data_IF_291482991904
#
_entry.id   IF_291482991904
#
_cell.length_a   1.000
_cell.length_b   1.000
_cell.length_c   1.000
_cell.angle_alpha   90.00
_cell.angle_beta   90.00
_cell.angle_gamma   90.00
#
_symmetry.space_group_name_H-M   'P 1'
#
loop_
_entity.id
_entity.type
_entity.pdbx_description
1 polymer ?
#
# COMPACT_ATOMS: atom_id res chain seq x y z
N UNK A 1 1.57 -44.91 -17.42
CA UNK A 1 -0.01 -43.46 -17.61
C UNK A 1 1.79 -42.61 -16.92
N UNK A 2 1.30 -41.32 -17.76
CA UNK A 2 1.81 -40.69 -17.41
C UNK A 2 1.26 -39.76 -15.96
N UNK A 3 2.53 -39.07 -15.26
CA UNK A 3 1.95 -38.97 -13.81
C UNK A 3 1.76 -37.30 -14.35
N UNK A 4 0.26 -37.14 -13.62
CA UNK A 4 -0.42 -35.43 -13.65
C UNK A 4 0.98 -34.62 -12.54
N UNK A 5 0.94 -33.51 -13.18
CA UNK A 5 1.57 -32.52 -12.48
C UNK A 5 0.38 -31.83 -11.49
N UNK A 6 1.18 -31.96 -10.04
CA UNK A 6 -0.06 -31.30 -8.71
C UNK A 6 -0.31 -29.45 -9.39
N UNK A 7 -1.09 -29.45 -8.80
CA UNK A 7 -2.14 -27.74 -9.35
C UNK A 7 -1.29 -27.19 -7.70
N UNK A 8 -1.15 -26.11 -8.29
CA UNK A 8 -0.50 -24.97 -7.07
C UNK A 8 -2.31 -24.27 -6.34
N UNK A 9 -2.65 -25.13 -6.26
CA UNK A 9 -4.75 -24.63 -5.72
C UNK A 9 -5.42 -25.84 -5.43
N UNK A 10 -5.85 -25.58 -4.22
CA UNK A 10 -7.22 -26.85 -3.57
C UNK A 10 -8.37 -26.50 -3.89
N UNK A 11 -9.31 -27.27 -4.34
CA UNK A 11 -10.75 -27.30 -4.94
C UNK A 11 -11.30 -27.66 -3.42
N UNK A 12 -13.22 -27.36 -3.73
CA UNK A 12 -13.35 -28.43 -2.05
C UNK A 12 -13.67 -29.28 -2.25
N UNK A 13 -13.49 -29.82 -3.64
CA UNK A 13 -13.64 -31.59 -3.51
C UNK A 13 -12.43 -32.36 -3.72
N UNK A 14 -11.02 -31.88 -3.45
CA UNK A 14 -10.24 -32.28 -3.35
C UNK A 14 -10.07 -33.05 -2.17
N UNK A 15 -9.33 -34.43 -2.50
CA UNK A 15 -9.06 -35.71 -1.57
C UNK A 15 -7.64 -36.10 -0.57
N UNK A 16 -7.31 -35.21 -0.36
CA UNK A 16 -6.05 -36.05 0.39
C UNK A 16 -5.73 -37.15 1.05
N UNK A 17 -4.72 -37.77 0.95
CA UNK A 17 -4.19 -39.06 1.34
C UNK A 17 -2.62 -38.91 1.63
N UNK A 18 -2.64 -40.21 2.75
CA UNK A 18 -1.17 -40.08 3.25
C UNK A 18 -0.48 -40.88 2.54
N UNK A 19 0.69 -40.55 2.01
CA UNK A 19 1.70 -41.03 1.02
C UNK A 19 2.79 -41.79 1.77
N UNK A 20 2.31 -43.36 2.15
CA UNK A 20 3.13 -44.05 2.76
C UNK A 20 4.27 -44.32 1.65
N UNK A 21 4.58 -44.41 1.25
CA UNK A 21 6.06 -44.86 -0.08
C UNK A 21 6.81 -43.40 -0.30
N UNK A 22 7.09 -42.67 0.90
CA UNK A 22 7.92 -41.29 1.03
C UNK A 22 8.98 -42.00 1.41
N UNK A 23 10.37 -41.43 1.12
CA UNK A 23 11.70 -41.92 1.97
C UNK A 23 11.89 -40.57 1.94
N UNK A 24 13.11 -40.66 2.55
CA UNK A 24 13.59 -39.41 2.87
C UNK A 24 15.22 -39.69 3.49
N UNK A 25 16.17 -39.28 2.95
CA UNK A 25 17.46 -39.48 3.83
C UNK A 25 17.88 -38.60 4.86
N UNK A 26 17.02 -37.63 5.20
CA UNK A 26 17.14 -36.06 6.09
C UNK A 26 16.26 -36.86 7.80
N UNK A 27 17.15 -36.90 8.47
CA UNK A 27 15.93 -38.01 10.17
C UNK A 27 15.42 -36.51 10.25
N UNK A 28 15.30 -35.33 10.41
CA UNK A 28 14.43 -34.41 10.31
C UNK A 28 13.79 -33.68 9.11
N UNK A 29 12.83 -34.31 8.87
CA UNK A 29 12.09 -33.03 7.62
C UNK A 29 11.63 -31.95 8.03
N UNK A 30 12.27 -30.82 7.56
CA UNK A 30 12.06 -29.40 7.70
C UNK A 30 10.16 -29.05 6.67
N UNK A 31 9.66 -29.24 7.06
CA UNK A 31 8.40 -28.87 6.20
C UNK A 31 8.22 -27.17 6.24
N UNK A 32 8.67 -26.74 5.67
CA UNK A 32 8.56 -24.44 5.42
C UNK A 32 7.27 -25.04 5.68
N UNK A 33 7.18 -24.07 6.76
CA UNK A 33 5.72 -23.05 7.19
C UNK A 33 4.89 -22.59 5.57
N UNK A 34 4.10 -22.64 5.30
CA UNK A 34 3.80 -21.54 4.91
C UNK A 34 3.53 -19.96 5.16
N UNK A 35 4.71 -19.60 4.69
CA UNK A 35 5.24 -18.29 5.00
C UNK A 35 3.89 -17.30 5.15
N UNK A 36 3.77 -16.45 5.65
CA UNK A 36 3.10 -15.54 6.50
C UNK A 36 3.30 -14.71 5.66
N UNK A 37 3.27 -14.79 3.79
CA UNK A 37 3.53 -13.85 2.89
C UNK A 37 2.18 -13.03 3.24
N UNK A 38 2.49 -11.76 4.12
CA UNK A 38 1.38 -10.80 4.07
C UNK A 38 0.59 -10.86 2.83
N UNK A 39 -0.68 -11.29 3.10
CA UNK A 39 -1.61 -11.45 2.16
C UNK A 39 -1.71 -10.53 1.27
N UNK A 40 -2.72 -10.95 0.08
CA UNK A 40 -2.59 -9.92 -1.31
C UNK A 40 -3.83 -8.46 -0.54
N UNK A 41 -4.79 -9.13 0.48
CA UNK A 41 -5.42 -8.49 0.80
C UNK A 41 -4.77 -7.50 2.33
N UNK A 42 -4.03 -8.10 2.91
CA UNK A 42 -3.62 -7.29 4.03
C UNK A 42 -2.55 -6.22 3.34
N UNK A 43 -1.64 -6.46 2.08
CA UNK A 43 -0.61 -5.35 1.33
C UNK A 43 -1.85 -3.94 0.37
N UNK A 44 -2.75 -4.48 0.19
CA UNK A 44 -3.72 -3.35 -0.02
C UNK A 44 -4.32 -2.30 0.88
N UNK A 45 -4.37 -3.13 2.06
CA UNK A 45 -4.69 -2.03 3.04
C UNK A 45 -3.81 -1.43 3.76
N UNK A 46 -2.76 -2.14 3.76
CA UNK A 46 -1.33 -1.77 4.81
C UNK A 46 -1.43 -0.16 3.11
N UNK A 47 -0.76 -0.23 1.55
CA UNK A 47 -1.09 0.83 0.80
C UNK A 47 -2.03 1.85 0.24
N UNK A 48 -3.32 1.45 0.69
CA UNK A 48 -4.79 2.18 0.84
C UNK A 48 -4.31 3.61 2.29
N UNK A 49 -3.92 2.81 3.53
CA UNK A 49 -3.80 3.02 4.53
C UNK A 49 -2.54 4.47 4.22
N UNK A 50 -1.25 4.11 3.94
CA UNK A 50 -0.14 5.08 3.66
C UNK A 50 -0.38 6.10 2.65
N UNK A 51 -1.32 5.60 1.19
CA UNK A 51 -1.59 6.66 0.77
C UNK A 51 -2.55 8.02 1.31
N UNK A 52 -3.55 7.26 2.15
CA UNK A 52 -4.47 8.43 2.87
C UNK A 52 -3.18 8.91 3.81
N UNK A 53 -2.49 8.89 4.42
CA UNK A 53 -1.45 9.08 5.23
C UNK A 53 -0.92 10.43 4.29
N UNK A 54 -0.78 10.37 3.33
CA UNK A 54 -0.42 10.99 2.28
C UNK A 54 -0.82 12.11 2.07
N UNK A 55 -2.05 11.98 2.08
CA UNK A 55 -3.31 13.22 1.65
C UNK A 55 -2.94 13.80 2.90
N UNK A 56 -3.23 13.72 4.06
CA UNK A 56 -3.02 14.12 5.57
C UNK A 56 -1.96 15.10 5.32
N UNK A 57 -0.52 14.63 4.82
CA UNK A 57 0.81 15.16 5.02
C UNK A 57 0.81 16.54 4.03
N UNK A 58 0.36 16.58 2.95
CA UNK A 58 -0.11 17.63 1.79
C UNK A 58 -1.19 18.82 2.53
N UNK A 59 -2.40 18.31 2.86
CA UNK A 59 -3.01 19.40 3.94
C UNK A 59 -2.38 19.72 5.11
N UNK A 60 -1.61 19.05 5.94
CA UNK A 60 -0.83 20.05 6.83
C UNK A 60 0.11 20.66 5.92
N UNK A 61 1.12 20.78 5.04
CA UNK A 61 1.96 21.14 4.32
C UNK A 61 1.78 22.72 3.81
N UNK A 62 -0.06 22.47 2.97
CA UNK A 62 -0.50 23.75 2.59
C UNK A 62 -0.94 24.55 3.72
N UNK A 63 -1.53 24.12 4.53
CA UNK A 63 -1.95 24.83 6.18
C UNK A 63 -0.88 25.63 6.64
N UNK A 64 0.40 24.74 6.65
CA UNK A 64 1.51 25.56 7.00
C UNK A 64 2.12 26.63 6.78
N UNK A 65 2.27 26.19 5.09
CA UNK A 65 2.74 27.24 4.10
C UNK A 65 1.89 28.72 4.05
N UNK A 66 0.41 28.51 4.28
CA UNK A 66 -0.75 29.36 3.90
C UNK A 66 -0.54 30.30 5.95
N UNK A 67 -0.51 29.30 6.65
CA UNK A 67 0.23 29.81 7.89
C UNK A 67 0.80 31.11 8.22
N UNK A 68 2.19 31.02 7.75
CA UNK A 68 3.37 31.44 7.36
C UNK A 68 3.36 32.62 6.47
N UNK A 69 2.88 32.40 5.43
CA UNK A 69 2.55 33.55 4.11
C UNK A 69 1.08 34.09 3.92
N UNK A 70 0.76 34.92 5.06
CA UNK A 70 -1.00 34.94 4.86
C UNK A 70 -1.44 35.32 3.37
N UNK A 71 -0.75 35.75 2.20
CA UNK A 71 -1.36 35.50 1.19
C UNK A 71 -0.23 34.97 0.01
N UNK A 72 -0.76 34.11 -0.54
CA UNK A 72 0.32 33.37 -1.33
C UNK A 72 -0.66 32.76 -3.09
N UNK A 73 0.16 33.23 -4.15
CA UNK A 73 -0.47 32.41 -5.46
C UNK A 73 -0.71 31.31 -5.59
N UNK A 74 -1.39 30.85 -6.08
CA UNK A 74 -1.84 29.74 -6.16
C UNK A 74 -0.65 28.55 -7.07
N UNK A 75 0.09 29.06 -7.94
CA UNK A 75 1.68 28.51 -8.31
C UNK A 75 2.42 29.01 -7.68
N UNK A 76 2.76 29.59 -6.80
CA UNK A 76 3.68 29.59 -5.57
C UNK A 76 3.20 28.22 -4.40
N UNK A 77 2.18 28.53 -4.32
CA UNK A 77 1.95 27.51 -3.05
C UNK A 77 1.84 25.82 -3.35
N UNK A 78 1.34 25.65 -4.69
CA UNK A 78 1.62 24.14 -5.40
C UNK A 78 2.96 24.00 -5.15
N UNK A 79 4.08 25.06 -5.66
CA UNK A 79 5.65 25.03 -5.64
C UNK A 79 5.88 24.42 -4.64
N UNK A 80 6.09 25.35 -3.60
CA UNK A 80 6.31 25.62 -1.79
C UNK A 80 5.88 24.02 -1.83
N UNK A 81 4.93 23.61 -1.58
CA UNK A 81 4.18 22.22 -1.40
C UNK A 81 4.96 21.11 -1.87
N UNK A 82 5.15 20.89 -2.89
CA UNK A 82 5.78 20.34 -3.66
C UNK A 82 7.05 19.98 -3.14
N UNK A 83 7.83 20.78 -2.33
CA UNK A 83 9.15 21.40 -2.26
C UNK A 83 9.42 20.79 -0.95
N UNK A 84 7.99 20.61 0.21
CA UNK A 84 8.50 20.13 1.42
C UNK A 84 8.14 18.76 1.51
N UNK A 85 7.29 18.16 0.60
CA UNK A 85 6.85 16.78 0.27
C UNK A 85 7.86 15.76 0.06
N UNK A 86 8.48 14.99 0.83
CA UNK A 86 9.23 13.78 0.67
C UNK A 86 8.79 12.69 0.16
N UNK A 87 8.25 12.64 -0.81
CA UNK A 87 7.31 11.52 -1.43
C UNK A 87 6.75 12.28 -2.69
N UNK A 88 7.08 10.91 -3.71
CA UNK A 88 6.60 11.89 -5.30
C UNK A 88 5.00 12.06 -5.03
N UNK A 89 4.34 13.62 -5.36
CA UNK A 89 3.14 13.65 -5.06
C UNK A 89 2.88 14.17 -6.47
N UNK A 90 1.23 14.23 -7.19
CA UNK A 90 1.09 15.19 -8.35
C UNK A 90 1.15 16.52 -8.17
N UNK A 91 0.99 17.32 -8.79
CA UNK A 91 0.58 18.93 -9.42
C UNK A 91 -0.76 18.96 -8.76
N UNK A 92 -1.69 17.59 -9.25
CA UNK A 92 -3.23 17.55 -9.39
C UNK A 92 -3.85 17.48 -7.67
N UNK A 93 -2.83 16.45 -7.18
CA UNK A 93 -3.24 16.12 -6.07
C UNK A 93 -3.13 17.27 -5.01
N UNK A 94 -2.42 18.11 -5.01
CA UNK A 94 -2.19 19.67 -3.98
C UNK A 94 -3.08 20.09 -4.76
N UNK A 95 -3.57 20.43 -6.24
CA UNK A 95 -4.53 21.03 -6.26
C UNK A 95 -5.67 20.68 -5.75
N UNK A 96 -6.41 19.64 -6.08
CA UNK A 96 -7.60 19.10 -5.26
C UNK A 96 -7.60 19.16 -3.56
N UNK A 97 -6.53 19.27 -2.94
CA UNK A 97 -6.42 19.45 -1.48
C UNK A 97 -6.33 20.52 -1.37
N UNK A 98 -6.05 21.57 -2.32
CA UNK A 98 -6.38 22.80 -1.66
C UNK A 98 -7.91 23.43 -2.07
N UNK A 99 -8.68 22.93 -3.04
CA UNK A 99 -9.77 22.78 -3.23
C UNK A 99 -10.46 22.54 -2.26
N UNK A 100 -10.32 21.20 -1.11
CA UNK A 100 -10.66 20.85 -0.03
C UNK A 100 -10.53 21.74 1.01
N UNK A 101 -9.87 22.40 1.36
CA UNK A 101 -8.92 23.06 2.30
C UNK A 101 -10.32 24.56 2.47
N UNK A 102 -10.24 24.76 1.27
CA UNK A 102 -11.20 26.48 1.03
C UNK A 102 -12.64 25.78 1.38
N UNK A 103 -13.19 24.93 1.17
CA UNK A 103 -14.20 24.30 1.05
C UNK A 103 -14.83 24.32 2.72
N UNK A 104 -13.58 23.82 3.31
CA UNK A 104 -13.61 23.56 4.69
C UNK A 104 -13.19 24.67 5.67
N UNK A 105 -13.15 25.82 5.10
CA UNK A 105 -13.06 27.13 5.70
C UNK A 105 -11.22 26.47 6.54
N UNK A 106 -10.27 26.25 5.73
CA UNK A 106 -9.12 26.34 6.36
C UNK A 106 -8.32 27.22 6.13
N UNK A 107 -8.92 27.83 4.78
CA UNK A 107 -8.17 29.01 3.70
C UNK A 107 -9.25 29.84 3.83
#
# INVERSE_FOLDING_TARGET
>A
RKPRKPRRSVADRDLFRFNADFTSNNRRIKITNIQMRETSQERTKTHESVSRDRLYLIDAAVVRIMKARKTLDHRGLVGETMAQLKFPATGQDVKKRIETLIEREYM
#
